data_IF_683584332989
#
_entry.id   IF_683584332989
#
_cell.length_a   1.000
_cell.length_b   1.000
_cell.length_c   1.000
_cell.angle_alpha   90.00
_cell.angle_beta   90.00
_cell.angle_gamma   90.00
#
_symmetry.space_group_name_H-M   'P 1'
#
loop_
_entity.id
_entity.type
_entity.pdbx_description
1 polymer ?
#
# COMPACT_ATOMS: atom_id res chain seq x y z
N UNK A 1 -11.43 7.78 14.61
CA UNK A 1 -11.54 6.83 13.92
C UNK A 1 -12.77 6.12 12.98
N UNK A 2 -13.00 6.16 11.96
CA UNK A 2 -14.58 6.21 11.32
C UNK A 2 -13.95 4.57 10.54
N UNK A 3 -15.12 3.78 10.78
CA UNK A 3 -15.52 2.68 10.15
C UNK A 3 -15.50 2.39 9.21
N UNK A 4 -15.17 2.17 7.95
CA UNK A 4 -15.17 2.64 6.32
C UNK A 4 -15.55 1.05 6.22
N UNK A 5 -15.55 -0.05 6.50
CA UNK A 5 -15.94 -1.68 5.88
C UNK A 5 -16.40 -2.49 6.96
N UNK A 6 -17.42 -3.05 6.86
CA UNK A 6 -17.17 -4.36 7.92
C UNK A 6 -16.84 -5.24 7.50
N UNK A 7 -15.38 -5.21 7.32
CA UNK A 7 -14.40 -6.74 6.86
C UNK A 7 -14.66 -7.28 5.92
N UNK A 8 -13.12 -8.08 5.84
CA UNK A 8 -13.48 -9.11 4.29
C UNK A 8 -13.68 -10.27 4.51
N UNK A 9 -14.15 -11.67 3.80
CA UNK A 9 -13.78 -12.38 4.09
C UNK A 9 -12.98 -13.26 3.06
N UNK A 10 -12.11 -14.10 4.01
CA UNK A 10 -11.18 -14.88 3.55
C UNK A 10 -11.67 -16.63 3.62
N UNK A 11 -12.31 -17.28 2.33
CA UNK A 11 -12.30 -18.19 2.73
C UNK A 11 -11.18 -19.28 1.28
N UNK A 12 -10.61 -20.27 1.39
CA UNK A 12 -9.68 -20.98 0.57
C UNK A 12 -10.13 -22.27 0.65
N UNK A 13 -10.87 -22.78 -0.51
CA UNK A 13 -10.85 -24.07 -0.69
C UNK A 13 -11.45 -25.06 0.05
N UNK A 14 -11.82 -26.53 -0.25
CA UNK A 14 -12.36 -26.99 0.70
C UNK A 14 -11.98 -27.54 2.20
N UNK A 15 -11.21 -27.38 2.18
CA UNK A 15 -10.02 -27.23 3.54
C UNK A 15 -10.90 -25.82 4.09
N UNK A 16 -11.81 -26.06 5.02
CA UNK A 16 -12.49 -24.78 5.74
C UNK A 16 -11.24 -24.21 6.86
N UNK A 17 -10.70 -23.23 6.02
CA UNK A 17 -9.78 -22.59 6.81
C UNK A 17 -10.47 -21.30 7.71
N UNK A 18 -10.00 -20.86 8.89
CA UNK A 18 -11.11 -20.12 9.41
C UNK A 18 -11.13 -18.89 8.71
N UNK A 19 -12.37 -18.38 8.90
CA UNK A 19 -12.83 -17.10 8.55
C UNK A 19 -12.31 -15.65 8.75
N UNK A 20 -11.09 -15.30 8.39
CA UNK A 20 -10.47 -14.13 8.40
C UNK A 20 -11.76 -12.70 8.03
N UNK A 21 -11.85 -12.53 9.36
CA UNK A 21 -12.37 -10.81 9.11
C UNK A 21 -11.74 -9.68 9.37
N UNK A 22 -11.27 -8.45 8.67
CA UNK A 22 -10.56 -7.44 9.11
C UNK A 22 -11.53 -6.65 9.02
N UNK A 23 -11.80 -5.28 9.76
CA UNK A 23 -12.43 -4.58 9.44
C UNK A 23 -11.31 -3.15 9.09
N UNK A 24 -11.80 -2.28 8.30
CA UNK A 24 -10.86 -0.76 7.85
C UNK A 24 -11.61 0.20 8.32
N UNK A 25 -10.46 0.95 8.71
CA UNK A 25 -10.19 2.15 9.47
C UNK A 25 -9.96 3.09 9.08
N UNK A 26 -10.27 4.61 8.50
CA UNK A 26 -9.75 5.89 8.49
C UNK A 26 -9.15 6.38 9.72
N UNK A 27 -8.09 6.75 9.92
CA UNK A 27 -7.46 7.42 11.09
C UNK A 27 -7.23 8.77 10.71
N UNK A 28 -7.51 9.58 11.81
CA UNK A 28 -7.86 10.92 11.71
C UNK A 28 -7.02 11.12 13.27
N UNK A 29 -6.42 12.83 13.09
CA UNK A 29 -5.81 13.47 13.97
C UNK A 29 -4.45 12.97 14.88
N UNK A 30 -4.84 12.90 15.88
CA UNK A 30 -3.25 12.38 17.06
C UNK A 30 -3.58 11.08 16.86
N UNK A 31 -4.48 10.12 16.31
CA UNK A 31 -4.43 8.88 16.78
C UNK A 31 -3.20 7.97 15.54
N UNK A 32 -2.88 9.33 14.55
CA UNK A 32 -2.00 8.62 13.21
C UNK A 32 -0.19 8.16 13.64
N UNK A 33 0.00 9.28 14.61
CA UNK A 33 1.25 8.73 14.94
C UNK A 33 1.32 7.16 16.24
N UNK A 34 0.42 7.31 16.22
CA UNK A 34 0.09 6.03 17.59
C UNK A 34 -0.02 4.83 17.12
N UNK A 35 -0.99 4.57 15.73
CA UNK A 35 -1.13 3.54 14.66
C UNK A 35 -0.68 3.06 13.93
N UNK A 36 0.47 3.92 13.47
CA UNK A 36 1.82 3.79 12.94
C UNK A 36 3.24 3.10 13.33
N UNK A 37 3.26 3.66 14.70
CA UNK A 37 4.41 3.12 15.73
C UNK A 37 4.29 1.70 15.34
N UNK A 38 3.67 0.67 15.78
CA UNK A 38 4.05 -0.61 15.46
C UNK A 38 4.75 -1.41 14.26
N UNK A 39 4.17 -0.49 13.01
CA UNK A 39 4.27 -0.39 11.61
C UNK A 39 5.93 0.40 11.25
N UNK A 40 6.24 1.38 11.74
CA UNK A 40 7.88 2.05 11.49
C UNK A 40 8.72 1.14 11.46
N UNK A 41 8.79 0.08 12.08
CA UNK A 41 10.17 -0.85 12.24
C UNK A 41 10.42 -1.62 10.74
N UNK A 42 8.80 -1.82 10.46
CA UNK A 42 8.58 -2.67 9.07
C UNK A 42 8.66 -1.83 7.95
N UNK A 43 8.43 -1.20 7.96
CA UNK A 43 8.86 0.51 6.40
C UNK A 43 9.67 0.55 6.04
N UNK A 44 10.61 -0.29 4.67
CA UNK A 44 12.35 -0.23 4.59
C UNK A 44 12.46 1.31 4.29
N UNK A 45 12.16 2.25 3.67
CA UNK A 45 12.35 3.16 2.75
C UNK A 45 12.67 4.58 3.90
N UNK A 46 11.65 4.55 4.92
CA UNK A 46 11.45 5.76 5.70
C UNK A 46 10.79 5.46 7.21
N UNK A 47 11.42 5.69 8.49
CA UNK A 47 10.04 5.53 9.48
C UNK A 47 9.28 6.23 9.85
N UNK A 48 9.33 7.72 9.35
CA UNK A 48 8.58 8.62 9.51
C UNK A 48 7.34 8.36 8.72
N UNK A 49 6.36 8.75 9.47
CA UNK A 49 4.84 9.06 9.22
C UNK A 49 4.66 10.10 7.61
N UNK A 50 4.13 9.80 6.78
CA UNK A 50 3.55 10.86 5.72
C UNK A 50 2.45 11.64 6.92
N UNK A 51 2.28 12.46 6.70
CA UNK A 51 1.57 13.18 7.77
C UNK A 51 0.13 13.81 6.45
N UNK A 52 0.65 14.26 4.93
CA UNK A 52 -0.32 14.41 4.19
C UNK A 52 -1.23 13.69 4.36
N UNK A 53 -0.83 12.37 4.06
CA UNK A 53 -1.43 10.91 3.45
C UNK A 53 -2.69 10.92 4.75
N UNK A 54 -3.94 10.43 3.80
CA UNK A 54 -5.00 9.64 4.37
C UNK A 54 -4.37 8.78 5.04
N UNK A 55 -5.05 7.93 6.34
CA UNK A 55 -4.12 7.01 7.06
C UNK A 55 -5.81 5.63 6.86
N UNK A 56 -4.93 5.00 6.68
CA UNK A 56 -6.22 3.44 6.72
C UNK A 56 -5.48 2.43 7.41
N UNK A 57 -5.76 1.92 8.28
CA UNK A 57 -5.67 0.71 9.04
C UNK A 57 -6.67 -0.30 8.84
N UNK A 58 -6.25 -1.64 9.34
CA UNK A 58 -6.87 -3.04 8.93
C UNK A 58 -7.08 -3.65 10.27
N UNK A 59 -7.60 -3.96 11.14
CA UNK A 59 -8.31 -3.97 12.32
C UNK A 59 -8.84 -6.22 12.45
N UNK A 60 -7.40 -6.86 12.83
CA UNK A 60 -8.21 -8.11 13.34
C UNK A 60 -7.85 -8.83 14.65
N UNK A 61 -8.94 -9.03 14.89
CA UNK A 61 -9.29 -9.41 16.58
C UNK A 61 -8.92 -7.99 17.52
N UNK A 62 -9.54 -7.14 17.59
CA UNK A 62 -8.96 -5.98 18.11
C UNK A 62 -7.42 -5.44 17.92
N UNK A 63 -6.90 -5.87 17.17
CA UNK A 63 -5.57 -5.54 16.92
C UNK A 63 -5.26 -5.12 15.19
N UNK A 64 -3.90 -3.86 15.30
CA UNK A 64 -3.93 -3.14 14.38
C UNK A 64 -2.74 -4.30 13.87
N UNK A 65 -3.36 -4.69 12.64
CA UNK A 65 -2.65 -5.63 11.60
C UNK A 65 -1.65 -5.14 10.19
N UNK A 66 -2.50 -4.26 9.74
CA UNK A 66 -2.34 -3.52 8.49
C UNK A 66 -2.71 -2.11 8.53
N UNK A 67 -1.41 -1.47 8.17
CA UNK A 67 -1.40 -0.10 7.78
C UNK A 67 -1.17 0.23 6.10
N UNK A 68 -1.84 1.39 5.74
CA UNK A 68 -1.97 1.97 4.24
C UNK A 68 -1.69 3.55 4.60
N UNK A 69 -1.35 4.35 3.91
CA UNK A 69 -1.56 5.70 3.53
C UNK A 69 -1.93 5.73 2.06
N UNK A 70 -3.23 7.20 1.71
CA UNK A 70 -3.19 7.67 0.41
C UNK A 70 -3.29 8.73 0.07
N UNK A 71 -2.34 9.21 -0.86
CA UNK A 71 -1.96 10.63 -1.23
C UNK A 71 -2.02 10.78 -2.09
N UNK A 72 -2.15 12.18 -2.28
CA UNK A 72 -2.36 12.85 -3.61
C UNK A 72 -1.38 12.49 -5.11
N UNK A 73 -1.51 11.89 -6.30
CA UNK A 73 -0.23 11.50 -6.96
C UNK A 73 -0.45 12.48 -7.72
N UNK A 74 1.23 12.64 -7.43
CA UNK A 74 2.07 13.97 -8.12
C UNK A 74 1.69 14.08 -9.57
N UNK A 75 1.31 15.48 -9.67
CA UNK A 75 1.14 16.26 -11.34
C UNK A 75 -0.06 15.65 -12.14
N UNK A 76 -0.74 14.97 -11.45
CA UNK A 76 -2.10 14.06 -11.88
C UNK A 76 -3.61 14.82 -11.11
N UNK A 77 -3.88 15.40 -11.88
CA UNK A 77 -5.81 16.18 -10.96
C UNK A 77 -6.12 14.79 -11.29
N UNK A 78 -7.44 14.70 -10.31
CA UNK A 78 -8.33 13.29 -9.99
C UNK A 78 -7.78 12.08 -10.11
N UNK A 79 -6.45 12.29 -9.68
CA UNK A 79 -5.62 10.60 -9.36
C UNK A 79 -5.21 10.90 -8.10
N UNK A 80 -5.02 9.55 -7.14
CA UNK A 80 -5.02 9.07 -5.55
C UNK A 80 -4.13 7.88 -5.90
N UNK A 81 -3.05 8.06 -4.63
CA UNK A 81 -2.01 6.92 -4.64
C UNK A 81 -1.88 6.41 -3.81
N UNK A 82 -1.82 4.99 -3.74
CA UNK A 82 -1.80 4.22 -2.41
C UNK A 82 -0.47 4.16 -1.97
N UNK A 83 0.09 4.35 -0.68
CA UNK A 83 1.15 4.52 -0.66
C UNK A 83 1.84 3.89 0.65
N UNK A 84 2.81 2.92 1.15
CA UNK A 84 3.13 2.87 2.25
C UNK A 84 2.47 1.03 3.25
N UNK A 85 2.00 0.21 1.96
CA UNK A 85 1.17 -0.53 2.47
C UNK A 85 2.02 -1.42 2.99
N UNK A 86 2.11 -1.75 4.43
CA UNK A 86 2.38 -2.51 5.71
C UNK A 86 1.88 -3.34 6.30
N UNK A 87 2.19 -5.24 6.23
CA UNK A 87 1.06 -6.04 7.36
C UNK A 87 2.02 -6.62 8.16
N UNK A 88 1.56 -6.24 9.21
CA UNK A 88 2.76 -7.10 9.95
C UNK A 88 3.20 -8.46 9.73
N UNK A 89 4.49 -9.08 10.12
CA UNK A 89 4.73 -10.26 9.88
C UNK A 89 3.62 -11.63 9.81
N UNK A 90 3.51 -11.42 11.06
CA UNK A 90 2.91 -12.71 11.89
C UNK A 90 1.38 -12.83 10.72
N UNK A 91 0.74 -11.77 9.90
CA UNK A 91 -0.35 -11.51 9.54
C UNK A 91 -0.18 -11.74 7.48
N UNK A 92 1.21 -11.96 7.64
CA UNK A 92 1.46 -11.85 5.71
C UNK A 92 1.50 -13.05 5.32
N UNK A 93 0.85 -13.40 3.74
CA UNK A 93 0.85 -14.31 3.38
C UNK A 93 -0.57 -15.52 3.01
N UNK A 94 -1.03 -14.95 4.15
CA UNK A 94 -2.64 -15.06 4.00
C UNK A 94 -4.16 -14.33 3.18
N UNK A 95 -3.11 -13.18 2.44
CA UNK A 95 -4.17 -12.47 1.23
C UNK A 95 -4.32 -11.00 1.93
N UNK A 96 -4.15 -10.59 3.41
CA UNK A 96 -4.74 -9.57 3.78
C UNK A 96 -4.51 -8.48 3.13
N UNK A 97 -3.12 -7.95 3.08
CA UNK A 97 -2.76 -6.80 2.24
C UNK A 97 -3.44 -6.94 1.04
N UNK A 98 -3.51 -7.84 0.19
CA UNK A 98 -3.82 -7.00 -1.01
C UNK A 98 -5.66 -6.77 -1.19
N UNK A 99 -6.36 -7.49 -0.22
CA UNK A 99 -7.92 -7.20 0.17
C UNK A 99 -7.83 -6.13 0.42
N UNK A 100 -6.91 -5.70 1.58
CA UNK A 100 -6.82 -4.14 2.36
C UNK A 100 -7.10 -3.30 1.62
N UNK A 101 -5.93 -3.57 0.59
CA UNK A 101 -5.77 -1.92 -0.46
C UNK A 101 -6.97 -2.27 -1.43
N UNK A 102 -7.43 -3.04 -1.48
CA UNK A 102 -8.59 -3.38 -2.41
C UNK A 102 -9.75 -2.43 -1.61
N UNK A 103 -10.07 -2.55 -0.24
CA UNK A 103 -11.41 -2.20 0.22
C UNK A 103 -10.81 -0.72 0.05
N UNK A 104 -9.66 -0.43 0.53
CA UNK A 104 -9.11 1.33 0.33
C UNK A 104 -9.33 1.94 -1.16
N UNK A 105 -9.02 1.17 -2.41
CA UNK A 105 -8.96 1.49 -3.36
C UNK A 105 -10.50 1.83 -3.59
N UNK A 106 -11.24 0.71 -3.18
CA UNK A 106 -12.88 1.12 -3.53
C UNK A 106 -13.51 1.98 -3.09
N UNK A 107 -13.08 2.26 -1.73
CA UNK A 107 -13.88 3.29 -1.17
C UNK A 107 -12.73 4.42 -1.97
N UNK A 108 -11.63 5.05 -2.00
CA UNK A 108 -11.30 6.37 -3.23
C UNK A 108 -11.86 6.61 -4.17
N UNK A 109 -11.74 5.67 -5.03
CA UNK A 109 -12.93 5.45 -6.26
C UNK A 109 -14.36 6.05 -6.47
N UNK A 110 -14.93 5.41 -5.35
CA UNK A 110 -16.42 5.73 -4.66
C UNK A 110 -16.50 7.33 -4.48
N UNK A 111 -15.21 8.34 -4.34
CA UNK A 111 -15.05 9.33 -3.89
C UNK A 111 -14.85 10.14 -5.29
N UNK A 112 -14.54 9.50 -6.16
CA UNK A 112 -14.53 10.34 -7.60
C UNK A 112 -12.82 9.72 -8.34
N UNK A 113 -12.26 9.34 -7.10
CA UNK A 113 -10.98 9.66 -7.84
C UNK A 113 -10.39 8.06 -8.52
N UNK A 114 -9.50 8.54 -9.35
CA UNK A 114 -8.73 7.18 -10.09
C UNK A 114 -7.63 6.84 -8.66
N UNK A 115 -7.47 5.11 -8.69
CA UNK A 115 -6.75 4.74 -7.90
C UNK A 115 -5.22 4.62 -8.30
N UNK A 116 -4.28 4.48 -7.82
CA UNK A 116 -2.86 3.73 -8.81
C UNK A 116 -1.80 3.48 -7.77
N UNK A 117 -1.49 2.36 -7.76
CA UNK A 117 -0.59 1.54 -6.52
C UNK A 117 0.95 1.28 -7.17
N UNK A 118 2.05 1.84 -7.25
CA UNK A 118 3.49 1.44 -7.35
C UNK A 118 3.70 0.50 -5.91
N UNK A 119 5.04 -0.57 -6.57
CA UNK A 119 5.35 -1.13 -6.08
C UNK A 119 6.49 -1.86 -6.59
N UNK A 120 7.47 -2.54 -5.55
CA UNK A 120 8.60 -3.15 -5.92
C UNK A 120 8.38 -4.82 -5.22
N UNK A 121 7.65 -5.15 -4.30
CA UNK A 121 7.47 -6.23 -3.60
C UNK A 121 6.66 -7.26 -4.66
N UNK A 122 7.71 -8.67 -4.83
CA UNK A 122 7.12 -9.40 -5.77
C UNK A 122 6.04 -10.37 -5.47
N UNK A 123 5.76 -10.18 -4.06
CA UNK A 123 4.44 -11.12 -3.80
C UNK A 123 3.16 -10.29 -4.75
N UNK A 124 3.36 -8.96 -3.70
CA UNK A 124 2.41 -8.10 -3.83
C UNK A 124 2.30 -8.10 -5.78
N UNK A 125 3.39 -7.65 -6.49
CA UNK A 125 3.25 -7.74 -7.80
C UNK A 125 2.40 -9.00 -8.47
N UNK A 126 2.89 -9.83 -8.16
CA UNK A 126 2.29 -11.23 -8.06
C UNK A 126 0.57 -11.67 -8.05
N UNK A 127 0.19 -11.12 -7.00
CA UNK A 127 -1.30 -11.00 -6.79
C UNK A 127 -1.94 -9.75 -7.13
N UNK A 128 -1.18 -8.81 -7.28
CA UNK A 128 -2.04 -7.88 -8.18
C UNK A 128 -1.79 -8.13 -9.89
N UNK A 129 -1.34 -8.89 -10.36
CA UNK A 129 -1.41 -9.46 -11.80
C UNK A 129 -2.10 -10.30 -12.45
N UNK A 130 -2.55 -10.69 -11.09
CA UNK A 130 -3.99 -12.24 -11.64
C UNK A 130 -4.73 -11.22 -10.65
N UNK A 131 -5.25 -10.24 -10.48
CA UNK A 131 -6.20 -9.38 -9.92
C UNK A 131 -6.99 -9.19 -11.51
N UNK A 132 -8.39 -8.99 -11.11
CA UNK A 132 -9.29 -8.59 -12.32
C UNK A 132 -9.80 -7.00 -11.54
N UNK A 133 -9.17 -6.49 -10.13
CA UNK A 133 -9.17 -5.17 -9.76
C UNK A 133 -8.52 -4.31 -10.30
N UNK A 134 -7.00 -4.63 -10.78
CA UNK A 134 -5.58 -4.31 -11.19
C UNK A 134 -5.57 -4.25 -12.17
N UNK A 135 -4.99 -2.88 -13.25
CA UNK A 135 -4.38 -3.21 -14.47
C UNK A 135 -3.00 -2.69 -14.01
N UNK A 136 -2.33 -3.87 -14.88
CA UNK A 136 -0.15 -3.01 -14.70
C UNK A 136 -0.60 -2.13 -15.90
N UNK A 137 -0.08 -0.99 -15.84
CA UNK A 137 -0.10 -0.08 -16.26
C UNK A 137 1.54 0.30 -16.96
N UNK A 138 2.56 -0.08 -15.95
CA UNK A 138 4.05 0.32 -16.11
C UNK A 138 4.87 -0.43 -15.23
N UNK A 139 6.11 -0.90 -16.24
CA UNK A 139 7.16 -1.41 -15.39
C UNK A 139 8.35 -0.54 -15.85
N UNK A 140 8.89 0.04 -14.29
CA UNK A 140 10.09 0.78 -14.24
C UNK A 140 11.46 -0.01 -14.11
N UNK A 141 12.11 0.17 -14.86
CA UNK A 141 13.25 -0.08 -14.43
C UNK A 141 14.85 0.76 -14.37
N UNK A 142 15.43 1.27 -13.50
CA UNK A 142 16.34 2.67 -13.45
C UNK A 142 17.34 1.71 -13.88
N UNK A 143 18.14 2.19 -14.87
CA UNK A 143 19.48 1.70 -15.89
C UNK A 143 20.33 2.80 -15.04
N UNK A 144 21.57 2.03 -14.76
CA UNK A 144 22.11 2.61 -14.25
C UNK A 144 23.51 3.72 -15.04
N UNK A 145 23.33 4.01 -16.04
CA UNK A 145 23.46 5.28 -16.87
C UNK A 145 22.41 6.20 -16.46
N UNK A 146 21.05 5.90 -16.00
CA UNK A 146 20.40 7.37 -16.07
C UNK A 146 20.29 8.07 -14.62
N UNK A 147 21.41 7.29 -13.55
CA UNK A 147 22.15 7.83 -12.94
C UNK A 147 23.19 8.93 -13.02
N UNK A 148 23.84 8.94 -13.96
CA UNK A 148 24.81 10.02 -14.10
C UNK A 148 24.77 11.58 -14.07
N UNK A 149 23.51 11.51 -15.03
CA UNK A 149 22.92 12.64 -15.56
C UNK A 149 21.98 12.68 -14.24
N UNK A 150 21.92 12.62 -13.24
CA UNK A 150 21.27 13.48 -12.25
C UNK A 150 21.64 13.90 -11.19
N UNK A 151 21.45 15.50 -10.67
CA UNK A 151 22.19 16.02 -9.67
C UNK A 151 22.76 15.29 -8.51
N UNK A 152 23.78 15.38 -8.05
CA UNK A 152 23.89 14.75 -6.68
C UNK A 152 23.52 14.74 -5.60
N UNK A 153 22.34 15.75 -5.37
CA UNK A 153 21.87 15.96 -3.87
C UNK A 153 20.52 15.03 -4.19
N UNK A 154 20.41 14.48 -5.34
CA UNK A 154 18.80 13.48 -5.56
C UNK A 154 19.34 12.16 -5.47
N UNK A 155 20.56 11.77 -5.71
CA UNK A 155 21.30 10.58 -6.05
C UNK A 155 21.20 10.21 -4.03
N UNK A 156 22.06 11.22 -3.37
CA UNK A 156 22.37 10.66 -1.67
C UNK A 156 20.78 10.97 -1.08
N UNK A 157 19.93 11.27 -1.90
CA UNK A 157 18.99 11.29 -0.96
C UNK A 157 17.86 10.45 -0.86
N UNK A 158 17.94 9.48 -2.25
CA UNK A 158 17.42 7.88 -2.50
C UNK A 158 18.16 6.82 -1.59
N UNK A 159 19.13 7.09 -0.73
CA UNK A 159 19.85 6.47 0.08
C UNK A 159 20.09 5.39 -0.56
N UNK A 160 21.26 5.82 -1.32
CA UNK A 160 22.05 5.18 -2.13
C UNK A 160 21.50 3.59 -2.75
N UNK A 161 21.10 3.12 -3.20
CA UNK A 161 21.94 1.60 -3.74
C UNK A 161 20.88 0.91 -4.03
N UNK A 162 20.05 0.07 -3.09
CA UNK A 162 19.35 -1.51 -3.17
C UNK A 162 17.80 -1.26 -3.90
N UNK A 163 17.20 -0.71 -3.52
CA UNK A 163 15.69 -0.07 -3.56
C UNK A 163 15.66 0.52 -4.81
N UNK A 164 16.52 1.58 -5.38
CA UNK A 164 16.56 2.58 -7.12
C UNK A 164 16.90 1.31 -8.09
N UNK A 165 17.51 -0.09 -7.82
CA UNK A 165 17.74 -0.79 -8.59
C UNK A 165 16.61 -1.92 -8.96
N UNK A 166 15.74 -1.59 -8.08
CA UNK A 166 15.12 -2.78 -8.00
C UNK A 166 13.56 -2.50 -9.13
N UNK A 167 12.65 -3.39 -10.12
CA UNK A 167 12.44 -3.25 -11.10
C UNK A 167 10.68 -2.62 -9.86
N UNK A 168 10.30 -1.51 -10.65
CA UNK A 168 8.85 -0.85 -10.48
C UNK A 168 7.94 -1.62 -11.04
N UNK A 169 6.67 -1.58 -10.38
CA UNK A 169 5.44 -1.78 -10.86
C UNK A 169 4.24 -1.29 -10.53
N UNK A 170 4.06 -0.09 -11.84
CA UNK A 170 2.82 0.32 -11.55
C UNK A 170 1.44 0.22 -12.12
N UNK A 171 -0.08 0.09 -10.96
CA UNK A 171 -1.09 -0.34 -11.52
C UNK A 171 -2.09 0.38 -10.95
N UNK A 172 -2.94 0.30 -11.66
CA UNK A 172 -4.15 1.24 -11.58
C UNK A 172 -5.41 0.50 -11.40
N UNK A 173 -6.24 1.21 -10.28
CA UNK A 173 -7.53 0.29 -9.35
C UNK A 173 -8.63 0.14 -10.62
N UNK A 174 -8.81 -0.57 -11.44
CA UNK A 174 -10.56 -0.87 -11.59
C UNK A 174 -11.46 -1.34 -11.27
N UNK A 175 -12.68 0.06 -10.77
CA UNK A 175 -13.50 -0.54 -9.60
C UNK A 175 -14.67 -1.43 -10.57
#
# INVERSE_FOLDING_TARGET
MTRINSGFFFCAGEWKRPEIRVDVYEVTGKWRDEVWRPFAKHHYLDHNLNRTARQFVGVYDGQVVAHTGVIQFPMRTGWKRIHRLVVLPDYQGVGIGVRFINAVAALVASEGYNVNLTTTTPALVGALKHSEDWALVRKGVVKMGDLKDRPYASAKRLGAADSSMRPTFSFNYRP
#
